data_IF_395266444516
#
_entry.id   IF_395266444516
#
_cell.length_a   1.000
_cell.length_b   1.000
_cell.length_c   1.000
_cell.angle_alpha   90.00
_cell.angle_beta   90.00
_cell.angle_gamma   90.00
#
_symmetry.space_group_name_H-M   'P 1'
#
loop_
_entity.id
_entity.type
_entity.pdbx_description
1 polymer ?
#
# COMPACT_ATOMS: atom_id res chain seq x y z
N UNK A 1 2.56 9.70 41.93
CA UNK A 1 1.51 8.69 41.21
C UNK A 1 0.96 7.68 41.76
N UNK A 2 0.57 7.02 41.56
CA UNK A 2 -0.48 5.54 41.35
C UNK A 2 0.85 4.67 40.77
N UNK A 3 1.19 3.78 41.53
CA UNK A 3 2.09 2.43 40.57
C UNK A 3 2.05 1.22 40.70
N UNK A 4 1.77 0.60 39.15
CA UNK A 4 0.80 -0.77 39.37
C UNK A 4 1.92 -1.47 38.30
N UNK A 5 1.67 -2.91 38.86
CA UNK A 5 2.89 -4.17 38.24
C UNK A 5 1.74 -5.18 37.10
N UNK A 6 2.42 -5.21 36.12
CA UNK A 6 1.87 -6.08 35.17
C UNK A 6 2.71 -6.97 34.81
N UNK A 7 2.45 -8.47 35.13
CA UNK A 7 2.98 -9.73 35.63
C UNK A 7 3.17 -10.71 33.84
N UNK A 8 3.77 -10.47 33.38
CA UNK A 8 4.05 -11.32 31.77
C UNK A 8 4.51 -12.53 31.78
N UNK A 9 3.98 -13.31 32.67
CA UNK A 9 4.80 -14.88 32.97
C UNK A 9 4.86 -15.82 31.71
N UNK A 10 3.83 -15.85 30.79
CA UNK A 10 3.91 -16.69 29.80
C UNK A 10 4.26 -15.84 28.66
N UNK A 11 5.28 -16.82 27.85
CA UNK A 11 5.63 -16.05 26.22
C UNK A 11 4.55 -15.83 25.63
N UNK A 12 2.87 -16.69 25.40
CA UNK A 12 2.11 -17.12 24.45
C UNK A 12 1.21 -15.66 24.89
N UNK A 13 1.29 -15.18 26.07
CA UNK A 13 0.71 -13.95 26.69
C UNK A 13 1.55 -12.72 26.32
N UNK A 14 3.00 -12.73 26.49
CA UNK A 14 3.28 -11.78 26.00
C UNK A 14 3.13 -11.39 24.31
N UNK A 15 3.53 -12.52 23.74
CA UNK A 15 3.08 -11.97 22.29
C UNK A 15 1.74 -11.68 21.88
N UNK A 16 1.10 -12.28 22.69
CA UNK A 16 -0.79 -11.47 22.13
C UNK A 16 -0.63 -9.98 22.82
N UNK A 17 0.21 -9.55 24.07
CA UNK A 17 -0.30 -8.40 24.46
C UNK A 17 0.79 -7.79 23.47
N UNK A 18 1.65 -8.00 23.14
CA UNK A 18 2.83 -7.44 22.09
C UNK A 18 1.60 -6.70 20.22
N UNK A 19 1.28 -7.96 20.21
CA UNK A 19 0.54 -8.04 19.16
C UNK A 19 -1.23 -7.02 18.76
N UNK A 20 -1.44 -7.28 19.97
CA UNK A 20 -3.07 -6.74 20.24
C UNK A 20 -3.03 -5.19 20.90
N UNK A 21 -2.39 -4.92 22.20
CA UNK A 21 -2.23 -3.97 22.72
C UNK A 21 -1.01 -2.75 22.70
N UNK A 22 0.10 -3.26 22.43
CA UNK A 22 1.31 -2.80 22.23
C UNK A 22 1.37 -2.03 20.84
N UNK A 23 0.51 -2.28 19.99
CA UNK A 23 0.36 -1.69 18.35
C UNK A 23 0.17 -0.71 18.87
N UNK A 24 -1.02 -0.24 19.81
CA UNK A 24 -1.84 0.78 19.87
C UNK A 24 -0.89 1.69 20.96
N UNK A 25 -0.06 1.43 21.47
CA UNK A 25 0.91 2.41 22.28
C UNK A 25 -0.09 2.52 23.69
N UNK A 26 -0.07 0.97 23.93
CA UNK A 26 -0.99 0.67 25.44
C UNK A 26 -1.04 -0.46 25.75
N UNK A 27 -1.64 -0.57 27.16
CA UNK A 27 -1.45 -1.71 27.75
C UNK A 27 -2.86 -2.00 28.90
N UNK A 28 -3.53 -3.11 28.62
CA UNK A 28 -4.26 -3.67 30.14
C UNK A 28 -4.00 -3.89 31.09
N UNK A 29 -4.45 -3.33 32.08
CA UNK A 29 -3.60 -3.35 33.50
C UNK A 29 -4.41 -4.33 34.50
N UNK A 30 -4.68 -5.54 34.57
CA UNK A 30 -5.72 -6.27 35.94
C UNK A 30 -5.63 -5.51 37.11
N UNK A 31 -6.41 -4.67 38.01
CA UNK A 31 -6.15 -4.75 39.09
C UNK A 31 -7.32 -4.13 40.25
N UNK A 32 -7.39 -4.70 40.90
CA UNK A 32 -8.94 -4.37 41.64
C UNK A 32 -9.17 -3.35 42.48
N UNK A 33 -8.01 -2.32 42.15
CA UNK A 33 -8.27 -0.70 42.64
C UNK A 33 -8.10 0.55 41.21
N UNK A 34 -8.78 -0.03 40.53
CA UNK A 34 -8.55 1.15 39.72
C UNK A 34 -8.56 2.70 39.66
N UNK A 35 -7.13 3.00 39.01
CA UNK A 35 -6.80 4.56 39.24
C UNK A 35 -7.88 5.21 38.49
N UNK A 36 -8.45 6.69 38.81
CA UNK A 36 -9.03 7.78 38.12
C UNK A 36 -8.62 7.62 36.70
N UNK A 37 -9.51 7.91 36.45
CA UNK A 37 -10.11 7.90 34.64
C UNK A 37 -9.03 9.14 34.33
N UNK A 38 -8.47 9.41 33.39
CA UNK A 38 -7.26 10.54 32.66
C UNK A 38 -6.30 10.75 33.83
N UNK A 39 -5.56 9.75 34.73
CA UNK A 39 -5.06 10.47 35.81
C UNK A 39 -3.48 9.64 35.00
N UNK A 40 -2.05 10.12 35.42
CA UNK A 40 -1.35 9.61 35.07
C UNK A 40 -0.90 8.38 36.47
N UNK A 41 -0.08 7.29 35.92
CA UNK A 41 -0.15 6.40 36.55
C UNK A 41 1.74 5.49 35.81
N UNK A 42 2.14 4.88 36.98
CA UNK A 42 3.24 4.64 36.39
C UNK A 42 2.70 2.91 36.47
N UNK A 43 3.72 2.36 35.15
CA UNK A 43 3.24 0.63 35.04
C UNK A 43 4.61 0.27 35.16
N UNK A 44 4.94 -0.90 36.66
CA UNK A 44 5.91 -1.63 35.68
C UNK A 44 5.46 -3.11 35.36
N UNK A 45 6.12 -3.20 34.03
CA UNK A 45 5.78 -4.36 33.34
C UNK A 45 6.94 -5.21 33.69
N UNK A 46 6.92 -6.50 34.32
CA UNK A 46 7.61 -7.62 34.47
C UNK A 46 7.27 -9.04 33.54
N UNK A 47 9.03 -9.10 32.71
CA UNK A 47 8.78 -9.82 31.46
C UNK A 47 9.30 -11.30 32.09
N UNK A 48 9.08 -12.42 31.19
CA UNK A 48 9.04 -13.66 31.66
C UNK A 48 10.45 -13.92 31.99
N UNK A 49 11.82 -12.94 31.01
CA UNK A 49 12.74 -13.13 31.87
C UNK A 49 13.65 -12.56 32.96
N UNK A 50 12.39 -12.01 33.58
CA UNK A 50 12.65 -11.49 34.99
C UNK A 50 13.18 -9.96 35.17
N UNK A 51 12.94 -9.69 33.87
CA UNK A 51 13.44 -8.24 33.79
C UNK A 51 12.12 -7.78 33.74
N UNK A 52 12.42 -6.12 35.25
CA UNK A 52 11.04 -4.90 35.12
C UNK A 52 12.05 -4.26 34.18
N UNK A 53 10.72 -3.60 33.18
CA UNK A 53 9.99 -2.48 32.71
C UNK A 53 9.83 -1.41 33.35
N UNK A 54 9.56 -0.16 33.05
CA UNK A 54 9.03 0.91 34.07
C UNK A 54 8.56 2.15 32.85
N UNK A 55 7.31 2.06 32.71
CA UNK A 55 6.96 3.03 32.09
C UNK A 55 5.49 3.84 32.28
N UNK A 56 5.83 5.36 32.26
CA UNK A 56 4.43 6.13 32.28
C UNK A 56 3.78 6.26 31.38
N UNK A 57 2.46 6.50 31.80
CA UNK A 57 1.39 6.43 30.96
C UNK A 57 -0.18 7.17 31.53
N UNK A 58 -1.19 7.27 30.92
CA UNK A 58 -1.97 8.16 31.15
C UNK A 58 -3.41 7.30 31.40
N UNK A 59 -4.05 6.97 32.28
CA UNK A 59 -5.39 6.12 32.06
C UNK A 59 -6.56 6.15 31.25
N UNK A 60 -6.87 5.89 30.19
CA UNK A 60 -7.90 6.21 29.09
C UNK A 60 -9.19 5.57 29.49
N UNK A 61 -9.30 4.36 29.82
CA UNK A 61 -10.33 3.41 30.19
C UNK A 61 -10.26 2.94 31.59
N UNK A 62 -11.43 2.76 32.28
CA UNK A 62 -11.55 2.19 33.43
C UNK A 62 -12.17 1.00 33.30
N UNK A 63 -12.30 -0.37 33.29
CA UNK A 63 -13.48 -1.37 33.58
C UNK A 63 -13.55 -2.37 34.65
N UNK A 64 -14.41 -3.41 34.60
CA UNK A 64 -14.56 -3.85 36.19
C UNK A 64 -13.41 -5.61 35.71
N UNK A 65 -12.86 -5.11 37.03
CA UNK A 65 -10.91 -5.78 36.89
C UNK A 65 -10.20 -4.94 36.31
N UNK A 66 -9.86 -3.84 36.04
CA UNK A 66 -8.51 -3.13 35.53
C UNK A 66 -8.85 -1.84 34.66
N UNK A 67 -7.80 -1.61 33.74
CA UNK A 67 -7.63 -0.53 33.01
C UNK A 67 -6.89 -0.31 31.96
N UNK A 68 -6.84 0.73 31.03
CA UNK A 68 -6.30 0.26 29.94
C UNK A 68 -5.25 1.87 29.94
N UNK A 69 -4.07 1.53 30.13
CA UNK A 69 -3.44 2.83 30.03
C UNK A 69 -2.37 2.86 28.10
N UNK A 70 -2.72 4.34 28.30
CA UNK A 70 -1.67 4.58 27.07
C UNK A 70 -0.49 5.19 27.71
N UNK A 71 0.82 4.25 26.85
CA UNK A 71 2.35 5.43 27.34
C UNK A 71 2.49 6.05 26.80
N UNK A 72 3.28 7.41 27.83
CA UNK A 72 3.79 8.40 27.15
C UNK A 72 4.60 8.09 25.82
N UNK A 73 4.77 8.04 24.88
CA UNK A 73 5.72 8.18 23.76
C UNK A 73 7.48 8.53 24.05
N UNK A 74 8.05 7.92 24.32
CA UNK A 74 9.82 8.11 24.39
C UNK A 74 10.03 6.61 24.99
N UNK A 75 11.35 7.42 25.69
CA UNK A 75 12.20 5.95 24.98
C UNK A 75 12.25 4.57 25.92
N UNK A 76 11.34 4.74 27.36
CA UNK A 76 11.17 3.63 28.15
C UNK A 76 10.09 2.61 27.47
N UNK A 77 8.85 3.37 26.35
CA UNK A 77 7.82 2.82 25.21
C UNK A 77 9.00 1.68 24.28
N UNK A 78 9.95 2.47 24.05
CA UNK A 78 10.44 2.04 23.15
C UNK A 78 11.30 0.79 23.36
N UNK A 79 11.89 0.93 24.77
CA UNK A 79 12.99 -0.07 25.76
C UNK A 79 11.57 -1.62 25.93
N UNK A 80 10.77 -0.98 26.64
CA UNK A 80 9.47 -2.04 26.52
C UNK A 80 8.99 -2.53 25.52
N UNK A 81 9.20 -2.24 24.51
CA UNK A 81 8.27 -3.26 23.23
C UNK A 81 9.47 -3.77 22.74
N UNK A 82 10.57 -3.64 22.88
CA UNK A 82 12.08 -4.24 22.22
C UNK A 82 11.93 -5.08 23.12
N UNK A 83 12.05 -5.07 24.34
CA UNK A 83 11.92 -6.02 25.22
C UNK A 83 11.07 -7.37 25.47
N UNK A 84 9.71 -6.37 25.22
CA UNK A 84 8.88 -7.67 25.11
C UNK A 84 9.23 -8.54 23.75
N UNK A 85 9.84 -8.22 22.63
CA UNK A 85 9.64 -8.71 21.61
C UNK A 85 10.83 -9.61 21.81
N UNK A 86 12.11 -9.27 22.54
CA UNK A 86 13.18 -9.90 22.89
C UNK A 86 12.75 -11.80 23.63
N UNK A 87 11.78 -10.68 24.37
CA UNK A 87 11.64 -12.35 25.24
C UNK A 87 10.52 -13.11 24.96
N UNK A 88 9.81 -12.85 23.98
CA UNK A 88 8.86 -13.59 23.26
C UNK A 88 9.93 -14.56 21.68
N UNK A 89 11.16 -14.36 21.21
CA UNK A 89 12.02 -14.24 20.24
C UNK A 89 12.83 -15.34 21.45
N UNK A 90 13.34 -15.27 22.37
CA UNK A 90 13.63 -16.08 23.15
C UNK A 90 13.14 -17.66 23.85
N UNK A 91 12.05 -17.69 23.26
CA UNK A 91 11.17 -18.95 23.47
C UNK A 91 11.61 -20.02 22.67
N UNK A 92 12.32 -21.62 22.69
CA UNK A 92 12.19 -22.27 21.60
C UNK A 92 10.95 -22.50 20.73
N UNK A 93 10.93 -22.30 19.64
CA UNK A 93 9.50 -22.82 18.90
C UNK A 93 9.28 -24.20 19.16
N UNK A 94 7.72 -24.38 19.59
CA UNK A 94 7.28 -25.55 19.73
C UNK A 94 7.06 -26.52 18.78
N UNK A 95 7.41 -28.05 18.88
CA UNK A 95 7.65 -28.66 17.74
C UNK A 95 6.17 -28.95 17.27
N UNK A 96 6.14 -29.40 15.81
CA UNK A 96 4.55 -29.92 15.40
C UNK A 96 4.20 -31.00 15.66
N UNK A 97 3.07 -30.99 16.16
CA UNK A 97 1.95 -31.75 17.05
C UNK A 97 2.39 -33.46 16.26
N UNK A 98 3.19 -34.88 16.76
CA UNK A 98 2.67 -35.80 16.09
C UNK A 98 1.51 -36.45 15.43
N UNK A 99 1.45 -36.79 14.39
CA UNK A 99 0.70 -37.57 13.97
C UNK A 99 0.91 -39.29 13.68
N UNK A 100 0.01 -39.83 14.67
CA UNK A 100 -0.08 -41.05 14.28
C UNK A 100 -0.11 -42.07 13.20
N UNK A 101 0.81 -42.77 12.89
CA UNK A 101 0.36 -43.77 11.31
C UNK A 101 -0.92 -44.59 11.12
N UNK A 102 -0.92 -44.12 9.84
CA UNK A 102 -1.77 -45.26 8.81
C UNK A 102 -0.71 -45.87 7.98
N UNK A 103 -0.65 -46.68 7.05
CA UNK A 103 0.57 -47.55 7.03
C UNK A 103 0.59 -47.61 5.87
N UNK A 104 1.92 -47.96 5.12
CA UNK A 104 2.34 -48.76 4.26
C UNK A 104 1.46 -48.37 2.48
N UNK A 105 2.24 -47.97 1.45
CA UNK A 105 2.62 -49.45 0.84
C UNK A 105 3.59 -48.72 -0.69
N UNK A 106 4.85 -49.18 -0.45
CA UNK A 106 5.47 -48.58 -1.90
C UNK A 106 5.84 -47.87 -2.90
N UNK A 107 6.50 -47.22 -3.19
CA UNK A 107 8.05 -48.25 -3.81
C UNK A 107 9.15 -47.33 -4.43
N UNK A 108 10.41 -47.67 -4.82
CA UNK A 108 11.73 -47.63 -5.71
C UNK A 108 11.98 -46.01 -5.65
N UNK A 109 13.31 -45.93 -5.06
CA UNK A 109 15.01 -45.73 -5.46
C UNK A 109 14.71 -44.16 -5.53
N UNK A 110 15.65 -43.28 -5.25
CA UNK A 110 16.89 -43.23 -5.60
C UNK A 110 17.95 -43.57 -7.40
N UNK A 111 19.23 -42.85 -7.44
CA UNK A 111 19.80 -41.51 -7.21
C UNK A 111 20.08 -40.68 -8.05
N UNK A 112 20.64 -38.93 -8.29
CA UNK A 112 22.17 -38.50 -8.33
C UNK A 112 22.32 -38.51 -9.83
N UNK A 113 22.48 -37.32 -10.18
CA UNK A 113 24.27 -36.95 -10.24
C UNK A 113 24.25 -35.47 -11.35
N UNK A 114 24.78 -34.90 -10.97
CA UNK A 114 25.27 -33.26 -11.47
C UNK A 114 26.11 -32.99 -12.38
N UNK A 115 26.81 -32.02 -12.97
CA UNK A 115 26.51 -31.14 -14.20
C UNK A 115 27.88 -30.50 -14.72
N UNK A 116 27.65 -30.20 -16.06
CA UNK A 116 28.77 -29.54 -16.98
C UNK A 116 28.17 -28.44 -17.51
N UNK A 117 29.05 -27.38 -17.60
CA UNK A 117 28.75 -26.11 -18.23
C UNK A 117 29.15 -25.98 -19.62
N UNK A 118 28.37 -24.99 -20.66
CA UNK A 118 29.34 -24.06 -21.33
C UNK A 118 28.36 -23.39 -22.58
N UNK A 119 28.92 -22.38 -22.35
CA UNK A 119 28.39 -21.07 -23.98
C UNK A 119 29.66 -20.35 -24.79
N UNK A 120 30.08 -20.58 -25.78
CA UNK A 120 29.62 -18.98 -26.44
C UNK A 120 29.27 -18.93 -27.83
N UNK A 121 28.70 -18.17 -28.25
CA UNK A 121 28.78 -16.94 -29.41
C UNK A 121 28.45 -17.69 -30.83
N UNK A 122 27.86 -16.97 -31.95
CA UNK A 122 28.72 -15.71 -32.26
C UNK A 122 27.27 -15.13 -33.75
N UNK A 123 27.19 -13.80 -33.49
CA UNK A 123 27.19 -13.14 -34.50
C UNK A 123 26.17 -13.17 -36.15
N UNK A 124 25.93 -11.64 -36.86
CA UNK A 124 25.25 -11.11 -38.28
C UNK A 124 24.25 -12.05 -39.05
N UNK A 125 23.19 -10.76 -39.32
CA UNK A 125 22.73 -9.83 -40.50
C UNK A 125 21.52 -10.59 -41.63
N UNK A 126 20.99 -9.11 -41.52
CA UNK A 126 20.37 -8.75 -43.22
C UNK A 126 18.77 -9.00 -43.38
N UNK A 127 17.93 -8.15 -43.18
CA UNK A 127 17.26 -7.50 -44.35
C UNK A 127 16.36 -7.93 -45.36
N UNK A 128 14.86 -7.64 -45.68
CA UNK A 128 14.44 -6.52 -46.59
C UNK A 128 13.04 -6.23 -46.35
N UNK A 129 12.58 -4.93 -46.16
CA UNK A 129 11.27 -4.37 -46.56
C UNK A 129 9.45 -5.04 -46.69
N UNK A 130 8.45 -4.56 -46.76
CA UNK A 130 8.06 -3.21 -46.43
C UNK A 130 6.89 -2.74 -45.38
N UNK A 131 5.81 -1.70 -44.92
CA UNK A 131 6.18 -0.43 -44.76
C UNK A 131 4.60 0.27 -44.77
N UNK A 132 4.95 1.69 -45.25
CA UNK A 132 3.70 2.33 -44.93
C UNK A 132 3.49 3.68 -43.35
N UNK A 133 3.68 4.89 -43.94
CA UNK A 133 4.04 5.91 -43.26
C UNK A 133 2.47 6.46 -42.99
N UNK A 134 2.57 7.30 -41.83
CA UNK A 134 1.74 8.33 -41.41
C UNK A 134 2.21 9.37 -40.77
N UNK A 135 3.40 10.24 -40.89
CA UNK A 135 3.60 11.64 -40.38
C UNK A 135 3.34 12.06 -38.98
N UNK A 136 4.76 12.11 -38.12
CA UNK A 136 4.99 12.79 -37.15
C UNK A 136 5.99 13.95 -37.39
N UNK A 137 4.98 15.18 -37.49
CA UNK A 137 5.71 16.30 -37.63
C UNK A 137 5.13 17.93 -36.50
N UNK A 138 5.25 18.46 -36.28
CA UNK A 138 4.51 19.95 -35.63
C UNK A 138 3.96 19.43 -34.12
N UNK A 139 5.27 19.46 -32.90
CA UNK A 139 5.05 19.90 -31.69
C UNK A 139 6.43 19.91 -30.89
N UNK A 140 7.48 19.92 -32.07
CA UNK A 140 8.32 20.20 -31.11
C UNK A 140 8.69 21.71 -31.88
N UNK A 141 8.69 22.52 -31.64
CA UNK A 141 9.28 23.84 -32.53
C UNK A 141 8.25 24.90 -32.03
N UNK A 142 7.96 24.86 -30.48
CA UNK A 142 7.27 25.82 -29.48
C UNK A 142 8.10 26.28 -28.44
N UNK A 143 9.68 26.05 -28.32
CA UNK A 143 10.54 26.28 -26.95
C UNK A 143 11.53 27.34 -27.40
N UNK A 144 11.73 27.87 -28.13
CA UNK A 144 12.69 29.03 -28.85
C UNK A 144 12.28 30.41 -28.98
N UNK A 145 11.45 31.16 -28.24
CA UNK A 145 11.79 32.41 -28.27
C UNK A 145 11.43 33.31 -26.64
N UNK A 146 11.77 32.75 -25.48
CA UNK A 146 11.87 33.66 -24.33
C UNK A 146 13.11 33.14 -23.41
N UNK A 147 13.98 33.83 -23.47
CA UNK A 147 15.18 33.52 -22.98
C UNK A 147 15.19 34.13 -21.44
N UNK A 148 14.88 33.59 -20.66
CA UNK A 148 14.86 34.20 -19.46
C UNK A 148 14.41 32.93 -18.02
N UNK A 149 16.03 32.66 -17.27
CA UNK A 149 15.87 31.03 -16.39
C UNK A 149 15.08 31.04 -16.23
N UNK A 150 14.20 29.86 -15.98
CA UNK A 150 12.88 29.37 -15.31
C UNK A 150 13.73 28.24 -14.33
N UNK A 151 14.61 27.41 -14.77
CA UNK A 151 15.01 26.27 -13.89
C UNK A 151 15.54 26.63 -12.42
N UNK A 152 16.04 27.96 -12.03
CA UNK A 152 17.07 28.16 -10.49
C UNK A 152 16.04 28.46 -9.45
N UNK A 153 15.01 29.06 -10.28
CA UNK A 153 13.41 29.64 -9.41
C UNK A 153 12.50 29.19 -9.25
N UNK A 154 12.20 27.99 -9.89
CA UNK A 154 11.51 26.91 -10.15
C UNK A 154 11.97 25.33 -9.26
N UNK A 155 13.31 25.62 -9.05
CA UNK A 155 13.90 24.34 -8.13
C UNK A 155 13.90 25.16 -6.89
N UNK A 156 14.09 26.22 -6.33
CA UNK A 156 13.63 26.70 -5.42
C UNK A 156 12.60 26.66 -4.66
N UNK A 157 11.70 27.23 -5.06
CA UNK A 157 10.15 27.05 -5.08
C UNK A 157 10.33 25.68 -4.87
N UNK A 158 10.22 24.93 -5.55
CA UNK A 158 9.70 23.08 -5.20
C UNK A 158 10.53 22.49 -3.71
N UNK A 159 12.25 23.56 -3.61
CA UNK A 159 12.70 23.47 -2.48
C UNK A 159 11.36 23.61 -1.05
N UNK A 160 11.23 25.17 -1.53
CA UNK A 160 10.09 25.49 -0.37
C UNK A 160 9.03 25.06 0.10
N UNK A 161 8.30 24.45 -1.01
CA UNK A 161 7.26 23.32 -1.45
C UNK A 161 7.83 22.05 -0.28
N UNK A 162 9.01 21.32 -0.38
CA UNK A 162 8.98 19.93 0.34
C UNK A 162 9.26 20.68 2.06
N UNK A 163 9.91 21.82 1.87
CA UNK A 163 10.02 22.45 3.19
C UNK A 163 8.30 22.52 4.32
N UNK A 164 7.27 22.18 3.58
CA UNK A 164 5.93 22.49 3.94
C UNK A 164 5.81 21.07 4.50
N UNK A 165 6.30 19.75 4.84
CA UNK A 165 5.85 19.01 5.26
C UNK A 165 7.65 19.05 6.21
N UNK A 166 7.06 18.43 7.42
CA UNK A 166 8.05 18.47 8.59
C UNK A 166 8.15 16.97 8.64
N UNK A 167 9.03 16.38 8.59
CA UNK A 167 9.08 14.39 8.81
C UNK A 167 9.65 14.36 10.17
N UNK A 168 10.00 15.13 10.50
CA UNK A 168 10.25 15.19 12.48
C UNK A 168 9.28 15.56 12.97
N UNK A 169 8.02 15.68 12.78
CA UNK A 169 6.81 16.29 13.52
C UNK A 169 6.08 15.00 14.18
N UNK A 170 5.82 15.25 15.33
CA UNK A 170 4.76 14.36 15.77
C UNK A 170 3.63 14.48 14.70
N UNK A 171 2.99 15.13 14.09
CA UNK A 171 1.70 15.12 13.33
C UNK A 171 1.72 14.50 12.24
N UNK A 172 0.83 13.32 11.92
CA UNK A 172 0.85 12.46 10.92
C UNK A 172 0.52 13.19 9.64
N UNK A 173 1.01 12.23 8.75
CA UNK A 173 1.47 13.00 6.99
C UNK A 173 0.28 13.48 6.98
N UNK A 174 -0.84 12.64 6.60
CA UNK A 174 -2.21 13.21 6.57
C UNK A 174 -2.76 14.10 6.97
N UNK A 175 -2.18 15.16 7.97
CA UNK A 175 -3.36 15.80 8.84
C UNK A 175 -2.17 16.82 8.73
N UNK A 176 -0.83 16.94 8.39
CA UNK A 176 0.06 18.46 7.73
C UNK A 176 -0.54 18.23 5.90
N UNK A 177 -0.64 17.44 5.53
CA UNK A 177 -1.06 17.55 3.84
C UNK A 177 -2.45 18.30 3.78
N UNK A 178 -3.71 17.97 5.09
CA UNK A 178 -4.40 18.00 4.88
C UNK A 178 -4.64 19.66 5.09
N UNK A 179 -3.30 20.33 6.35
CA UNK A 179 -3.52 21.46 6.65
C UNK A 179 -3.42 22.33 5.27
N UNK A 180 -2.51 21.64 4.46
CA UNK A 180 -2.22 23.17 3.14
C UNK A 180 -3.45 23.57 2.60
N UNK A 181 -2.98 24.39 1.34
CA UNK A 181 -3.88 24.86 0.40
C UNK A 181 -4.13 24.09 -0.87
N UNK A 182 -5.32 24.37 -1.70
CA UNK A 182 -4.95 23.49 -3.00
C UNK A 182 -3.61 23.61 -3.55
N UNK A 183 -3.60 25.20 -3.71
CA UNK A 183 -2.53 25.69 -4.31
C UNK A 183 -0.93 24.90 -4.38
N UNK A 184 -1.01 24.78 -2.74
CA UNK A 184 0.23 24.04 -2.40
C UNK A 184 0.54 22.55 -2.44
N UNK A 185 -1.05 21.91 -2.16
CA UNK A 185 -1.27 20.44 -2.57
C UNK A 185 -0.97 20.07 -3.92
N UNK A 186 -1.54 20.61 -4.94
CA UNK A 186 -0.99 20.80 -6.25
C UNK A 186 0.37 20.90 -6.83
N UNK A 187 0.98 21.82 -5.99
CA UNK A 187 2.57 21.81 -6.04
C UNK A 187 3.00 20.57 -5.50
N UNK A 188 2.96 20.46 -4.55
CA UNK A 188 3.52 19.08 -3.12
C UNK A 188 3.14 18.01 -4.57
N UNK A 189 1.87 17.38 -5.09
CA UNK A 189 1.77 16.41 -5.95
C UNK A 189 2.80 16.27 -7.06
N UNK A 190 3.22 17.48 -7.69
CA UNK A 190 4.18 17.42 -8.71
C UNK A 190 5.88 16.53 -8.54
N UNK A 191 6.19 16.84 -6.95
CA UNK A 191 7.82 16.48 -6.51
C UNK A 191 7.26 15.35 -5.57
N UNK A 192 5.93 15.12 -4.82
CA UNK A 192 5.47 14.37 -3.57
C UNK A 192 6.04 12.68 -4.10
N UNK A 193 6.82 12.31 -2.83
CA UNK A 193 7.64 10.73 -3.06
C UNK A 193 6.63 10.27 -2.77
N UNK A 194 6.66 8.86 -2.79
CA UNK A 194 5.48 7.76 -2.45
C UNK A 194 4.59 7.69 -1.21
N UNK A 195 5.06 7.86 0.15
CA UNK A 195 4.20 8.23 1.02
C UNK A 195 3.34 8.67 0.83
N UNK A 196 3.28 9.95 0.41
CA UNK A 196 2.76 11.68 0.36
C UNK A 196 1.52 11.36 -1.05
N UNK A 197 2.12 10.86 -2.22
CA UNK A 197 1.38 10.46 -3.24
C UNK A 197 0.28 9.81 -2.86
N UNK A 198 0.31 8.80 -1.88
CA UNK A 198 -0.38 7.28 -1.13
C UNK A 198 -1.84 8.53 -0.43
N UNK A 199 -1.37 9.19 0.12
CA UNK A 199 -2.44 10.52 0.84
C UNK A 199 -3.30 10.74 -0.29
N UNK A 200 -2.36 11.83 -1.14
CA UNK A 200 -2.98 12.59 -2.44
C UNK A 200 -3.83 12.08 -2.92
N UNK A 201 -3.40 10.87 -3.46
CA UNK A 201 -4.55 10.26 -4.18
C UNK A 201 -6.43 9.73 -3.73
N UNK A 202 -6.05 10.52 -2.16
CA UNK A 202 -7.19 9.82 -1.85
C UNK A 202 -8.13 10.85 -1.07
N UNK A 203 -7.35 12.17 -2.09
CA UNK A 203 -8.08 13.67 -1.62
C UNK A 203 -9.33 13.71 -1.62
N UNK A 204 -10.01 14.69 -1.25
CA UNK A 204 -11.52 15.41 -1.69
C UNK A 204 -10.89 15.79 -3.34
N UNK A 205 -10.16 16.53 -3.30
CA UNK A 205 -10.01 17.22 -4.28
C UNK A 205 -9.64 16.59 -5.87
N UNK A 206 -10.66 16.46 -6.66
CA UNK A 206 -10.42 15.51 -7.69
C UNK A 206 -9.32 15.87 -9.01
N UNK A 207 -8.94 17.25 -8.42
CA UNK A 207 -7.99 18.07 -9.80
C UNK A 207 -6.50 17.76 -9.11
N UNK A 208 -6.24 16.99 -8.08
CA UNK A 208 -4.90 16.70 -7.07
C UNK A 208 -4.66 14.74 -7.97
N UNK A 209 -5.80 14.38 -8.19
CA UNK A 209 -5.55 12.89 -8.66
C UNK A 209 -4.71 12.28 -9.83
N UNK A 210 -5.27 13.56 -10.91
CA UNK A 210 -4.90 13.40 -11.91
C UNK A 210 -2.84 14.04 -11.90
N UNK A 211 -2.56 15.45 -11.35
CA UNK A 211 -1.51 16.00 -11.13
C UNK A 211 -0.25 14.55 -10.45
N UNK A 212 -1.34 14.12 -9.49
CA UNK A 212 -0.56 12.83 -8.73
C UNK A 212 -0.54 11.65 -9.63
N UNK A 213 -0.76 11.50 -10.35
CA UNK A 213 -0.71 10.63 -11.77
C UNK A 213 -0.03 10.59 -12.82
N UNK A 214 0.11 11.85 -12.96
CA UNK A 214 0.99 12.32 -13.90
C UNK A 214 2.83 12.47 -13.28
N UNK A 215 2.72 12.82 -12.27
CA UNK A 215 4.00 12.90 -11.72
C UNK A 215 4.90 12.05 -12.17
N UNK A 216 6.14 12.20 -12.66
CA UNK A 216 7.86 10.93 -13.08
C UNK A 216 7.96 10.68 -12.26
N UNK A 217 7.49 10.39 -10.84
CA UNK A 217 8.63 9.11 -9.62
C UNK A 217 7.05 8.00 -9.72
N UNK A 218 6.02 8.60 -9.84
CA UNK A 218 5.06 7.75 -10.35
C UNK A 218 5.24 6.32 -10.61
N UNK A 219 5.21 4.68 -9.54
CA UNK A 219 5.51 3.87 -10.60
C UNK A 219 3.99 3.01 -11.18
N UNK A 220 4.32 2.36 -12.69
CA UNK A 220 3.43 1.42 -12.87
C UNK A 220 2.52 0.92 -11.92
N UNK A 221 3.06 0.02 -10.78
CA UNK A 221 2.63 -0.70 -9.61
C UNK A 221 1.42 0.40 -9.16
N UNK A 222 2.06 1.64 -8.99
CA UNK A 222 1.33 2.13 -7.80
C UNK A 222 -0.53 3.15 -9.10
N UNK A 223 0.12 2.75 -10.38
CA UNK A 223 -1.34 3.27 -11.16
C UNK A 223 -2.31 1.73 -11.52
N UNK A 224 -1.75 1.12 -11.03
CA UNK A 224 -2.18 -0.53 -11.20
C UNK A 224 -3.04 -0.48 -9.52
N UNK A 225 -2.58 -0.09 -8.44
CA UNK A 225 -3.45 0.17 -7.27
C UNK A 225 -4.83 1.23 -7.06
N UNK A 226 -4.24 2.10 -8.08
CA UNK A 226 -5.51 3.74 -7.54
C UNK A 226 -6.01 3.21 -9.17
N UNK A 227 -6.16 2.18 -9.85
CA UNK A 227 -6.85 2.28 -11.20
C UNK A 227 -7.99 1.80 -10.50
N UNK A 228 -8.03 0.80 -9.91
CA UNK A 228 -9.06 0.13 -9.17
C UNK A 228 -9.40 0.16 -7.75
N UNK A 229 -8.85 1.96 -7.84
CA UNK A 229 -10.21 2.75 -6.64
C UNK A 229 -11.10 3.38 -6.86
N UNK A 230 -12.39 3.17 -6.85
CA UNK A 230 -13.39 4.25 -6.96
C UNK A 230 -13.23 5.68 -6.38
N UNK A 231 -12.44 5.88 -5.59
CA UNK A 231 -12.40 7.33 -5.11
C UNK A 231 -12.13 8.03 -5.87
N UNK A 232 -10.79 7.31 -7.05
CA UNK A 232 -10.46 8.03 -7.98
C UNK A 232 -11.21 8.74 -9.24
N UNK A 233 -10.79 10.05 -9.62
CA UNK A 233 -11.76 10.76 -10.81
C UNK A 233 -11.57 10.67 -12.22
N UNK A 234 -12.64 10.57 -13.04
CA UNK A 234 -13.01 10.32 -14.35
C UNK A 234 -11.71 10.67 -14.79
N UNK A 235 -11.57 12.45 -15.01
CA UNK A 235 -10.61 12.77 -15.22
C UNK A 235 -8.95 11.51 -15.47
N UNK A 236 -9.15 11.18 -14.27
CA UNK A 236 -7.40 10.54 -14.43
C UNK A 236 -7.35 9.17 -14.86
N UNK A 237 -8.60 9.00 -14.73
CA UNK A 237 -9.19 7.66 -15.28
C UNK A 237 -9.19 7.34 -16.96
N UNK A 238 -9.71 8.68 -17.52
CA UNK A 238 -9.32 8.74 -18.37
C UNK A 238 -8.10 8.88 -18.92
N UNK A 239 -7.08 9.78 -18.43
CA UNK A 239 -5.65 9.82 -18.56
C UNK A 239 -4.84 8.45 -19.11
N UNK A 240 -5.09 7.89 -17.81
CA UNK A 240 -4.84 5.89 -17.85
C UNK A 240 -4.90 5.47 -19.34
N UNK A 241 -6.14 5.76 -19.91
CA UNK A 241 -7.38 4.95 -21.00
C UNK A 241 -6.56 5.70 -22.30
N UNK A 242 -5.79 6.51 -22.18
CA UNK A 242 -5.04 7.33 -23.22
C UNK A 242 -3.68 6.86 -23.25
N UNK A 243 -3.06 6.42 -22.32
CA UNK A 243 -1.45 5.22 -22.11
C UNK A 243 -1.37 4.10 -22.85
N UNK A 244 -1.42 4.04 -24.21
CA UNK A 244 -0.92 2.36 -25.02
C UNK A 244 -0.31 1.58 -23.91
N UNK A 245 0.60 1.92 -23.40
CA UNK A 245 1.90 1.73 -22.21
C UNK A 245 0.99 0.66 -21.07
N UNK A 246 -0.26 1.52 -20.32
CA UNK A 246 -0.80 0.93 -19.40
C UNK A 246 -1.96 -0.32 -19.79
N UNK A 247 -2.33 0.54 -20.87
CA UNK A 247 -3.76 -0.26 -21.58
C UNK A 247 -3.55 -1.53 -22.55
N UNK A 248 -1.98 -1.72 -22.19
CA UNK A 248 -1.26 -2.89 -23.58
C UNK A 248 -1.62 -3.89 -21.68
N UNK A 249 -1.60 -3.82 -20.84
CA UNK A 249 -1.62 -4.97 -19.69
C UNK A 249 -2.72 -5.10 -19.63
N UNK A 250 -3.80 -6.36 -19.48
CA UNK A 250 -5.20 -6.67 -19.26
C UNK A 250 -5.82 -6.14 -17.84
N UNK A 251 -4.85 -6.20 -17.01
CA UNK A 251 -4.85 -5.45 -15.44
C UNK A 251 -5.96 -4.63 -15.16
N UNK A 252 -4.69 -3.15 -16.48
CA UNK A 252 -5.27 -2.06 -16.28
C UNK A 252 -6.37 -1.68 -17.08
N UNK A 253 -7.12 -2.89 -18.11
CA UNK A 253 -8.38 -2.73 -18.84
C UNK A 253 -9.80 -2.90 -17.88
N UNK A 254 -9.44 -4.53 -17.27
CA UNK A 254 -10.05 -4.97 -16.25
C UNK A 254 -10.59 -3.98 -15.14
N UNK A 255 -9.57 -3.40 -14.52
CA UNK A 255 -9.48 -2.45 -13.39
C UNK A 255 -10.15 -1.15 -14.18
N UNK A 256 -9.86 -0.58 -15.06
CA UNK A 256 -11.25 0.56 -15.49
C UNK A 256 -12.35 0.27 -15.80
N UNK A 257 -12.28 -1.21 -16.46
CA UNK A 257 -14.27 -1.77 -16.54
C UNK A 257 -14.75 -2.25 -15.55
N UNK A 258 -14.23 -2.54 -14.48
CA UNK A 258 -14.72 -2.54 -12.70
C UNK A 258 -14.43 -1.28 -12.23
N UNK A 259 -14.36 -0.04 -12.38
CA UNK A 259 -14.37 1.05 -11.53
C UNK A 259 -15.27 1.48 -11.60
N UNK A 260 -16.54 2.06 -11.03
CA UNK A 260 -17.48 3.11 -11.03
C UNK A 260 -17.60 4.21 -11.37
N UNK A 261 -16.03 4.98 -11.63
CA UNK A 261 -16.11 6.55 -12.05
C UNK A 261 -15.21 6.30 -13.41
N UNK A 262 -15.03 5.44 -13.79
CA UNK A 262 -14.77 5.57 -15.09
C UNK A 262 -16.17 5.65 -15.93
N UNK A 263 -15.54 7.13 -17.11
CA UNK A 263 -16.86 6.93 -18.37
C UNK A 263 -16.89 6.13 -18.62
N UNK A 264 -18.60 5.62 -19.10
CA UNK A 264 -19.20 5.19 -19.92
C UNK A 264 -18.36 4.45 -21.10
N UNK A 265 -18.44 5.31 -21.99
CA UNK A 265 -17.29 5.21 -23.54
C UNK A 265 -16.20 4.45 -22.98
N UNK A 266 -15.35 4.94 -22.71
CA UNK A 266 -14.17 4.41 -22.39
C UNK A 266 -14.19 2.79 -21.65
N UNK A 267 -15.05 2.28 -20.94
CA UNK A 267 -15.45 0.95 -20.20
C UNK A 267 -16.25 0.19 -21.63
N UNK A 268 -16.72 1.11 -22.61
CA UNK A 268 -17.21 0.04 -23.52
C UNK A 268 -16.20 -0.03 -24.73
N UNK A 269 -15.50 0.98 -25.00
CA UNK A 269 -14.37 0.66 -25.95
C UNK A 269 -13.53 -0.70 -25.29
N UNK A 270 -13.29 -0.45 -24.09
CA UNK A 270 -12.48 -1.37 -23.18
C UNK A 270 -12.80 -2.90 -23.73
N UNK A 271 -13.94 -2.91 -23.29
CA UNK A 271 -14.92 -4.27 -23.35
C UNK A 271 -14.60 -5.08 -24.75
N UNK A 272 -14.67 -3.52 -25.99
CA UNK A 272 -14.38 -4.51 -27.32
C UNK A 272 -13.06 -5.18 -27.55
N UNK A 273 -12.11 -5.26 -26.30
CA UNK A 273 -10.20 -5.43 -27.08
C UNK A 273 -10.23 -6.25 -25.53
N UNK A 274 -10.68 -6.57 -24.85
CA UNK A 274 -10.42 -7.16 -23.47
C UNK A 274 -10.39 -8.62 -24.25
N UNK A 275 -9.54 -9.70 -23.89
CA UNK A 275 -9.58 -11.27 -23.83
C UNK A 275 -10.85 -11.95 -23.25
N UNK A 276 -11.01 -13.24 -23.91
CA UNK A 276 -12.45 -13.35 -23.51
C UNK A 276 -12.48 -14.21 -21.98
N UNK A 277 -11.69 -14.53 -21.21
CA UNK A 277 -11.56 -15.30 -20.03
C UNK A 277 -11.85 -13.56 -18.96
N UNK A 278 -11.27 -12.54 -19.47
CA UNK A 278 -11.79 -11.85 -18.87
C UNK A 278 -13.50 -11.06 -18.78
N UNK A 279 -13.85 -11.31 -20.05
CA UNK A 279 -15.23 -11.20 -20.25
C UNK A 279 -15.71 -12.27 -19.43
N UNK A 280 -15.61 -12.91 -19.64
CA UNK A 280 -16.44 -14.06 -18.24
C UNK A 280 -16.19 -13.40 -16.76
N UNK A 281 -14.69 -13.32 -16.02
CA UNK A 281 -14.73 -12.63 -15.28
C UNK A 281 -15.65 -11.00 -14.98
N UNK A 282 -16.05 -9.89 -15.99
CA UNK A 282 -16.74 -8.50 -15.74
C UNK A 282 -18.44 -9.93 -15.46
N UNK A 283 -18.92 -10.60 -16.65
CA UNK A 283 -20.16 -11.35 -16.67
C UNK A 283 -20.16 -11.32 -14.68
N UNK A 284 -19.52 -12.44 -14.26
CA UNK A 284 -19.41 -12.91 -12.83
C UNK A 284 -19.38 -11.62 -11.46
N UNK A 285 -18.32 -10.51 -11.80
CA UNK A 285 -18.56 -9.68 -11.26
C UNK A 285 -19.45 -8.84 -11.02
N UNK A 286 -20.31 -8.73 -9.59
CA UNK A 286 -21.33 -7.68 -9.07
C UNK A 286 -21.25 -6.16 -9.36
N UNK A 287 -19.86 -5.93 -9.43
CA UNK A 287 -19.16 -4.29 -8.91
C UNK A 287 -19.59 -3.52 -10.42
N UNK A 288 -19.60 -4.25 -11.59
CA UNK A 288 -19.62 -3.39 -12.88
C UNK A 288 -21.04 -3.35 -13.34
N UNK A 289 -21.27 -2.33 -13.71
CA UNK A 289 -22.09 -1.76 -14.01
C UNK A 289 -23.47 -2.23 -15.21
N UNK A 290 -24.33 -3.16 -15.27
CA UNK A 290 -25.16 -3.80 -15.73
C UNK A 290 -25.23 -3.19 -17.39
N UNK A 291 -25.03 -2.50 -17.81
CA UNK A 291 -24.20 -1.66 -19.20
C UNK A 291 -24.13 -2.48 -19.97
N UNK A 292 -22.55 -2.21 -18.98
CA UNK A 292 -21.16 -2.98 -19.36
C UNK A 292 -21.21 -4.60 -19.12
N UNK A 293 -22.24 -5.14 -18.47
CA UNK A 293 -22.53 -6.67 -18.48
C UNK A 293 -22.81 -6.92 -19.87
N UNK A 294 -24.12 -6.05 -20.05
CA UNK A 294 -24.93 -7.21 -21.08
C UNK A 294 -24.07 -6.77 -22.02
N UNK A 295 -23.12 -5.73 -22.48
CA UNK A 295 -22.15 -5.62 -23.47
C UNK A 295 -20.79 -6.72 -23.70
N UNK A 296 -20.82 -7.31 -22.31
CA UNK A 296 -19.55 -8.31 -22.55
C UNK A 296 -20.12 -9.37 -23.16
N UNK A 297 -21.55 -9.84 -21.95
CA UNK A 297 -22.37 -10.94 -22.30
C UNK A 297 -22.77 -10.75 -24.20
N UNK A 298 -22.81 -9.90 -24.95
CA UNK A 298 -22.91 -9.76 -26.22
C UNK A 298 -21.95 -10.09 -27.02
N UNK A 299 -20.73 -9.61 -26.53
CA UNK A 299 -19.45 -9.92 -27.21
C UNK A 299 -19.19 -11.23 -27.03
N UNK A 300 -19.46 -12.26 -25.57
CA UNK A 300 -19.22 -13.40 -26.04
C UNK A 300 -20.05 -14.52 -26.92
N UNK A 301 -21.10 -14.13 -26.83
CA UNK A 301 -22.47 -14.29 -28.10
C UNK A 301 -21.64 -14.25 -29.35
N UNK A 302 -21.16 -13.22 -29.84
CA UNK A 302 -20.96 -12.78 -30.80
C UNK A 302 -19.44 -13.49 -31.44
N UNK A 303 -18.54 -13.90 -30.60
CA UNK A 303 -17.71 -14.78 -30.88
C UNK A 303 -17.90 -16.44 -30.13
N UNK A 304 -18.66 -17.01 -30.01
CA UNK A 304 -19.55 -18.05 -30.03
C UNK A 304 -19.05 -18.92 -28.64
N UNK A 305 -18.87 -17.61 -27.34
CA UNK A 305 -18.01 -18.63 -26.47
C UNK A 305 -18.99 -18.26 -25.46
N UNK A 306 -20.39 -18.66 -25.27
CA UNK A 306 -21.52 -18.77 -24.38
C UNK A 306 -21.51 -19.55 -23.99
#
# INVERSE_FOLDING_TARGET
MADYQRLLSDPAAAQQVLDRELVHGGAFIPTDAPPRPLSRVNVRVVLPSGHGCEVTGTAVNVIAGGFFVHFDSGPAEVALRTAVRAATVAAPAPAPPAVEPEPAVELATEPAAEPVTESPTDDAALEVAAGSTLVEADLAAALESTESAPGTEARERLKSVFNLLDPASTVPLHRQIGALTVGERIRLARVATRPVRKVLIRDVEKQLHLVVMTNPKTSDAELEEWSAMPAVSAEALRWISNQKRLISRPIFQMNLVQNPSTPQEIALRLIAVLPISELHRIMRSTKVRETLRKAAKKRLTDTGNL
#
